data_IF_283939600648
#
_entry.id   IF_283939600648
#
_cell.length_a   1.000
_cell.length_b   1.000
_cell.length_c   1.000
_cell.angle_alpha   90.00
_cell.angle_beta   90.00
_cell.angle_gamma   90.00
#
_symmetry.space_group_name_H-M   'P 1'
#
loop_
_entity.id
_entity.type
_entity.pdbx_description
1 polymer ?
#
# COMPACT_ATOMS: atom_id res chain seq x y z
N UNK A 1 10.98 12.22 -2.21
CA UNK A 1 9.21 11.15 -1.98
C UNK A 1 9.86 9.71 -2.22
N UNK A 2 9.87 9.20 -1.20
CA UNK A 2 10.07 7.52 -1.63
C UNK A 2 8.98 6.65 -1.87
N UNK A 3 7.98 7.43 -1.64
CA UNK A 3 6.51 6.37 -1.98
C UNK A 3 6.29 6.31 -3.23
N UNK A 4 6.06 4.45 -3.06
CA UNK A 4 5.83 4.23 -4.45
C UNK A 4 3.97 4.68 -5.06
N UNK A 5 3.89 4.16 -6.44
CA UNK A 5 2.68 4.29 -7.17
C UNK A 5 1.39 3.67 -6.47
N UNK A 6 2.02 2.41 -5.90
CA UNK A 6 1.09 1.17 -5.27
C UNK A 6 0.39 1.69 -3.97
N UNK A 7 1.63 2.29 -2.90
CA UNK A 7 1.34 3.00 -1.88
C UNK A 7 0.31 4.54 -2.02
N UNK A 8 0.80 5.31 -2.69
CA UNK A 8 -0.30 6.40 -3.25
C UNK A 8 -1.37 6.13 -3.80
N UNK A 9 -1.39 5.08 -4.65
CA UNK A 9 -3.18 4.54 -5.21
C UNK A 9 -3.96 4.53 -3.99
N UNK A 10 -2.80 3.23 -2.81
CA UNK A 10 -3.74 2.65 -1.70
C UNK A 10 -4.26 3.70 -1.27
N UNK A 11 -3.47 4.29 -0.83
CA UNK A 11 -3.94 5.57 0.51
C UNK A 11 -5.17 6.37 -0.20
N UNK A 12 -5.31 6.76 -1.48
CA UNK A 12 -6.08 7.84 -1.70
C UNK A 12 -7.09 6.83 -2.29
N UNK A 13 -7.20 5.27 -1.82
CA UNK A 13 -9.00 4.54 -2.00
C UNK A 13 -8.68 3.99 -3.91
N UNK A 14 -7.69 4.17 -4.48
CA UNK A 14 -8.22 4.04 -5.86
C UNK A 14 -8.13 2.27 -6.80
N UNK A 15 -9.03 1.97 -6.08
CA UNK A 15 -8.94 0.35 -6.82
C UNK A 15 -8.67 -0.06 -7.55
N UNK A 16 -8.86 0.38 -8.78
CA UNK A 16 -8.48 -0.03 -10.28
C UNK A 16 -7.22 0.21 -10.33
N UNK A 17 -6.76 1.43 -10.00
CA UNK A 17 -4.99 1.89 -10.07
C UNK A 17 -4.17 0.70 -9.23
N UNK A 18 -4.63 0.42 -8.35
CA UNK A 18 -4.01 -0.45 -7.38
C UNK A 18 -3.97 -1.67 -8.11
N UNK A 19 -5.19 -2.66 -8.99
CA UNK A 19 -5.14 -3.61 -9.50
C UNK A 19 -3.77 -3.65 -10.59
N UNK A 20 -4.18 -2.44 -11.55
CA UNK A 20 -3.23 -2.18 -12.50
C UNK A 20 -1.71 -2.39 -12.08
N UNK A 21 -1.76 -1.55 -10.93
CA UNK A 21 0.04 -1.65 -10.24
C UNK A 21 0.36 -2.79 -10.36
N UNK A 22 -0.36 -3.69 -9.49
CA UNK A 22 -0.34 -5.16 -8.92
C UNK A 22 -0.11 -5.68 -10.39
N UNK A 23 -0.41 -6.14 -11.19
CA UNK A 23 -0.72 -6.99 -12.47
C UNK A 23 0.42 -6.58 -13.36
N UNK A 24 1.15 -4.90 -12.83
CA UNK A 24 2.62 -4.79 -13.40
C UNK A 24 3.37 -5.16 -12.55
N UNK A 25 3.13 -6.03 -11.74
CA UNK A 25 4.72 -6.35 -10.89
C UNK A 25 4.68 -5.07 -9.71
N UNK A 26 4.05 -4.51 -9.57
CA UNK A 26 4.55 -3.53 -8.43
C UNK A 26 4.73 -4.64 -6.71
N UNK A 27 5.07 -3.98 -6.60
CA UNK A 27 5.71 -5.26 -5.11
C UNK A 27 4.84 -4.54 -3.82
N UNK A 28 3.84 -5.82 -3.57
CA UNK A 28 2.70 -5.68 -2.47
C UNK A 28 3.27 -5.25 -1.04
N UNK A 29 4.13 -5.41 -0.63
CA UNK A 29 4.82 -5.34 0.71
C UNK A 29 6.26 -4.15 0.46
N UNK A 30 6.17 -3.34 -0.75
CA UNK A 30 7.08 -2.55 -0.81
C UNK A 30 7.08 -1.28 -0.36
N UNK A 31 7.30 -0.51 1.44
CA UNK A 31 7.07 0.54 1.79
C UNK A 31 7.89 1.85 1.19
N UNK A 32 7.01 2.70 1.21
CA UNK A 32 7.65 4.16 1.20
C UNK A 32 8.89 4.29 2.08
N UNK A 33 9.99 4.95 1.26
CA UNK A 33 11.18 5.57 1.70
C UNK A 33 11.55 6.95 1.69
N UNK A 34 12.36 7.33 3.03
CA UNK A 34 12.51 8.64 3.32
C UNK A 34 11.53 9.68 3.99
N UNK A 35 10.93 10.77 3.85
CA UNK A 35 10.62 12.00 4.66
C UNK A 35 9.06 11.21 4.58
N UNK A 36 8.51 10.78 3.85
CA UNK A 36 7.10 9.92 3.74
C UNK A 36 6.95 9.00 4.65
N UNK A 37 7.95 8.33 5.41
CA UNK A 37 8.12 7.19 6.28
C UNK A 37 7.89 7.69 7.63
N UNK A 38 8.55 9.35 7.51
CA UNK A 38 8.59 9.85 9.42
C UNK A 38 7.28 10.67 9.68
N UNK A 39 6.40 11.21 8.75
CA UNK A 39 5.43 11.38 9.14
C UNK A 39 4.28 10.98 9.91
N UNK A 40 4.29 9.96 9.55
CA UNK A 40 3.16 8.94 10.23
C UNK A 40 3.37 8.32 11.83
N UNK A 41 4.83 8.28 11.87
CA UNK A 41 5.39 7.47 12.95
C UNK A 41 5.02 6.41 13.21
N UNK A 42 4.76 5.63 11.88
CA UNK A 42 4.61 3.89 11.64
C UNK A 42 6.45 3.35 11.15
N UNK A 43 6.61 2.29 11.55
CA UNK A 43 7.60 1.79 10.86
C UNK A 43 6.70 0.71 9.98
N UNK A 44 7.32 0.52 8.61
CA UNK A 44 7.02 -0.50 8.26
C UNK A 44 5.46 0.05 7.08
N UNK A 45 5.63 1.26 6.65
CA UNK A 45 4.07 1.89 6.06
C UNK A 45 4.09 0.90 4.99
N UNK A 46 3.24 0.08 4.92
CA UNK A 46 2.99 -0.91 3.89
C UNK A 46 2.11 -0.36 3.01
N UNK A 47 1.94 -0.89 1.63
CA UNK A 47 -0.11 -0.48 1.27
C UNK A 47 -0.96 -1.02 1.87
N UNK A 48 -0.52 -2.68 2.15
CA UNK A 48 -2.17 -2.97 3.76
C UNK A 48 -1.84 -2.31 4.41
N UNK A 49 -1.07 -1.89 5.14
CA UNK A 49 -1.49 -1.06 6.28
C UNK A 49 -1.88 0.57 6.60
N UNK A 50 -1.92 0.74 4.91
CA UNK A 50 -2.31 2.51 4.98
C UNK A 50 -3.58 2.00 4.46
N UNK A 51 -3.72 1.05 3.49
CA UNK A 51 -5.39 0.77 3.08
C UNK A 51 -6.23 0.76 4.39
N UNK A 52 -5.74 0.06 5.31
CA UNK A 52 -6.38 -0.55 6.55
C UNK A 52 -6.84 0.81 7.48
N UNK A 53 -5.57 1.71 7.55
CA UNK A 53 -6.36 2.84 8.43
C UNK A 53 -7.02 3.81 7.50
N UNK A 54 -6.95 4.05 5.99
CA UNK A 54 -7.61 4.39 5.14
C UNK A 54 -9.30 3.51 5.31
N UNK A 55 -9.29 2.76 6.09
CA UNK A 55 -10.92 2.07 5.93
C UNK A 55 -10.91 1.66 4.25
N UNK A 56 -9.97 1.22 3.08
CA UNK A 56 -10.25 0.84 2.29
C UNK A 56 -10.51 -0.69 1.63
N UNK A 57 -11.34 -1.03 2.60
CA UNK A 57 -11.93 -2.77 2.67
C UNK A 57 -11.55 -3.33 0.95
N UNK A 58 -11.91 -2.63 0.00
CA UNK A 58 -11.93 -3.42 -1.57
C UNK A 58 -10.41 -3.49 -1.82
N UNK A 59 -9.29 -3.38 -0.76
CA UNK A 59 -8.00 -2.48 -1.05
C UNK A 59 -7.27 -3.46 -0.56
N UNK A 60 -8.10 -3.67 0.82
CA UNK A 60 -7.54 -4.41 1.63
C UNK A 60 -7.87 -6.34 0.94
N UNK A 61 -8.87 -6.03 0.50
CA UNK A 61 -9.14 -7.68 0.14
C UNK A 61 -8.03 -7.98 -1.13
N UNK A 62 -8.05 -6.81 -1.56
CA UNK A 62 -6.81 -7.64 -2.75
C UNK A 62 -5.37 -6.95 -2.93
N UNK A 63 -5.03 -6.55 -1.61
CA UNK A 63 -3.97 -6.58 -1.62
C UNK A 63 -3.37 -8.07 -0.71
N UNK A 64 -4.31 -8.40 0.33
CA UNK A 64 -4.13 -10.03 0.90
C UNK A 64 -4.30 -10.99 -0.07
N UNK A 65 -5.43 -10.92 -1.32
CA UNK A 65 -5.51 -11.96 -2.72
C UNK A 65 -3.99 -12.48 -3.27
N UNK A 66 -3.37 -10.83 -3.03
CA UNK A 66 -2.23 -10.55 -3.87
C UNK A 66 -0.96 -10.99 -3.01
N UNK A 67 -0.67 -11.45 -2.03
CA UNK A 67 0.24 -12.22 -1.13
C UNK A 67 0.63 -11.10 -0.46
N UNK A 68 0.49 -10.02 0.16
CA UNK A 68 0.46 -8.63 1.08
C UNK A 68 0.63 -9.47 2.40
N UNK A 69 1.89 -9.63 2.91
CA UNK A 69 1.92 -9.64 4.46
C UNK A 69 1.12 -8.97 5.24
N UNK A 70 0.21 -10.01 6.49
CA UNK A 70 -0.81 -9.42 7.06
C UNK A 70 -0.35 -9.06 8.29
N UNK A 71 1.57 -9.24 8.69
CA UNK A 71 2.38 -9.20 9.90
C UNK A 71 3.46 -8.48 10.15
N UNK A 72 3.58 -7.66 8.64
CA UNK A 72 4.59 -7.33 8.09
C UNK A 72 4.30 -5.03 9.02
#
# INVERSE_FOLDING_TARGET
>A
TGATPLYTATEEGHLEVVRLLIRHGADVNRSPKGQVARDLHIENQTPLLIACMRNHEAIIRHLIESNANVNV
#
